data_IF_307942339449
#
_entry.id   IF_307942339449
#
_cell.length_a   1.000
_cell.length_b   1.000
_cell.length_c   1.000
_cell.angle_alpha   90.00
_cell.angle_beta   90.00
_cell.angle_gamma   90.00
#
_symmetry.space_group_name_H-M   'P 1'
#
loop_
_entity.id
_entity.type
_entity.pdbx_description
1 polymer ?
#
# COMPACT_ATOMS: atom_id res chain seq x y z
N UNK A 1 -11.89 23.83 7.68
CA UNK A 1 -10.62 24.71 7.29
C UNK A 1 -10.42 24.35 6.03
N UNK A 2 -9.53 25.34 5.53
CA UNK A 2 -9.33 25.42 4.20
C UNK A 2 -8.68 24.32 3.37
N UNK A 3 -8.75 24.06 1.65
CA UNK A 3 -8.61 22.92 1.42
C UNK A 3 -7.04 23.91 1.02
N UNK A 4 -5.57 23.79 1.13
CA UNK A 4 -4.24 24.45 0.97
C UNK A 4 -3.93 23.99 0.05
N UNK A 5 -4.28 23.10 -1.01
CA UNK A 5 -3.45 21.93 -1.64
C UNK A 5 -4.44 21.25 -3.09
N UNK A 6 -5.32 21.94 -2.69
CA UNK A 6 -6.43 21.70 -4.31
C UNK A 6 -5.94 21.86 -5.59
N UNK A 7 -4.35 22.82 -6.14
CA UNK A 7 -3.68 23.59 -6.80
C UNK A 7 -2.51 23.11 -7.29
N UNK A 8 -1.60 21.90 -6.50
CA UNK A 8 -0.65 21.70 -7.20
C UNK A 8 -0.69 20.78 -8.26
N UNK A 9 0.21 20.90 -8.93
CA UNK A 9 0.83 19.50 -10.31
C UNK A 9 1.69 18.80 -9.26
N UNK A 10 1.38 17.61 -9.80
CA UNK A 10 2.17 16.31 -9.33
C UNK A 10 3.07 16.56 -8.76
N UNK A 11 3.73 17.24 -7.48
CA UNK A 11 5.30 17.23 -7.11
C UNK A 11 6.15 16.40 -7.28
N UNK A 12 6.91 17.06 -7.81
CA UNK A 12 8.36 16.17 -7.96
C UNK A 12 9.12 15.96 -6.31
N UNK A 13 8.95 15.95 -5.47
CA UNK A 13 9.09 16.38 -4.00
C UNK A 13 8.69 15.26 -3.33
N UNK A 14 9.13 14.79 -2.66
CA UNK A 14 8.89 13.81 -1.54
C UNK A 14 9.07 14.26 0.23
N UNK A 15 8.16 13.66 0.75
CA UNK A 15 8.34 14.33 2.38
C UNK A 15 8.42 12.63 3.37
N UNK A 16 9.08 13.27 4.03
CA UNK A 16 9.13 12.05 5.15
C UNK A 16 8.64 12.50 6.72
N UNK A 17 7.84 12.26 6.91
CA UNK A 17 7.43 11.86 8.28
C UNK A 17 7.62 11.09 9.20
N UNK A 18 8.87 11.70 10.46
CA UNK A 18 8.89 10.48 11.34
C UNK A 18 7.64 10.19 12.68
N UNK A 19 6.86 10.79 12.39
CA UNK A 19 5.47 10.28 12.81
C UNK A 19 3.97 10.29 11.79
N UNK A 20 2.87 9.75 12.69
CA UNK A 20 1.48 9.59 11.71
C UNK A 20 1.06 10.56 12.41
N UNK A 21 0.71 11.58 11.35
CA UNK A 21 -0.45 12.63 11.92
C UNK A 21 -1.77 12.24 11.49
N UNK A 22 -2.00 12.79 12.03
CA UNK A 22 -4.42 12.65 12.14
C UNK A 22 -4.42 12.21 10.30
N UNK A 23 -6.03 11.60 10.22
CA UNK A 23 -5.71 11.16 9.39
C UNK A 23 -5.98 12.27 7.94
N UNK A 24 -6.62 13.25 8.20
CA UNK A 24 -7.27 14.50 7.75
C UNK A 24 -6.13 15.35 7.03
N UNK A 25 -4.60 15.32 7.93
CA UNK A 25 -3.68 15.96 7.99
C UNK A 25 -2.98 14.87 6.57
N UNK A 26 -3.07 13.60 6.73
CA UNK A 26 -2.68 12.82 5.68
C UNK A 26 -3.36 12.96 4.41
N UNK A 27 -4.72 12.77 4.46
CA UNK A 27 -5.61 12.63 3.18
C UNK A 27 -5.20 14.55 2.96
N UNK A 28 -5.04 15.65 3.37
CA UNK A 28 -4.58 16.61 2.95
C UNK A 28 -3.56 17.17 2.09
N UNK A 29 -2.75 15.97 1.87
CA UNK A 29 -1.53 15.96 1.65
C UNK A 29 -1.42 16.18 -0.17
N UNK A 30 -0.91 17.12 -0.74
CA UNK A 30 -1.12 16.85 -2.79
C UNK A 30 -0.90 15.48 -2.89
N UNK A 31 -0.63 15.22 -4.20
CA UNK A 31 -0.34 14.06 -4.97
C UNK A 31 1.42 13.93 -4.90
N UNK A 32 2.17 13.11 -4.25
CA UNK A 32 3.72 13.22 -4.25
C UNK A 32 4.19 12.47 -4.71
N UNK A 33 5.45 12.26 -5.27
CA UNK A 33 6.13 11.64 -5.95
C UNK A 33 7.05 10.53 -4.97
N UNK A 34 6.96 10.66 -3.53
CA UNK A 34 7.50 9.95 -2.72
C UNK A 34 6.76 10.27 -1.29
N UNK A 35 5.91 9.49 -0.68
CA UNK A 35 5.67 9.76 0.92
C UNK A 35 6.35 8.93 1.40
N UNK A 36 6.88 8.91 2.64
CA UNK A 36 7.82 7.86 4.02
C UNK A 36 6.56 8.22 5.13
N UNK A 37 6.11 7.80 5.90
CA UNK A 37 5.28 7.83 6.99
C UNK A 37 6.07 6.64 8.04
N UNK A 38 6.48 7.16 9.39
CA UNK A 38 6.96 6.28 10.28
C UNK A 38 5.26 6.40 11.29
N UNK A 39 4.65 5.01 11.44
CA UNK A 39 3.29 4.90 11.73
C UNK A 39 3.59 3.99 13.23
N UNK A 40 4.55 4.04 13.97
CA UNK A 40 4.92 3.20 14.90
C UNK A 40 4.50 1.76 15.07
N UNK A 41 3.39 1.39 16.28
CA UNK A 41 3.11 0.16 16.56
C UNK A 41 1.17 0.30 15.96
N UNK A 42 1.06 1.49 15.01
CA UNK A 42 -0.53 1.42 14.86
C UNK A 42 -0.57 0.53 13.61
N UNK A 43 -2.00 0.33 14.08
CA UNK A 43 -2.81 -0.16 12.53
C UNK A 43 -3.18 0.60 11.78
N UNK A 44 -3.15 0.58 10.30
CA UNK A 44 -3.75 1.13 9.11
C UNK A 44 -5.10 0.89 8.80
N UNK A 45 -6.18 1.42 8.40
CA UNK A 45 -7.19 1.07 8.00
C UNK A 45 -6.81 0.30 6.14
N UNK A 46 -7.37 -0.45 5.50
CA UNK A 46 -7.43 -0.74 4.31
C UNK A 46 -8.26 0.27 3.71
N UNK A 47 -8.93 1.26 4.21
CA UNK A 47 -9.25 2.73 3.63
C UNK A 47 -8.39 3.69 3.75
N UNK A 48 -7.48 3.97 4.62
CA UNK A 48 -6.87 4.89 4.39
C UNK A 48 -5.20 4.36 3.74
N UNK A 49 -5.02 3.16 3.71
CA UNK A 49 -4.07 2.59 3.25
C UNK A 49 -4.56 3.04 1.15
N UNK A 50 -5.76 2.56 1.09
CA UNK A 50 -5.76 2.72 -0.56
C UNK A 50 -6.19 3.87 -0.99
N UNK A 51 -6.17 4.71 0.19
CA UNK A 51 -6.54 6.10 -0.46
C UNK A 51 -5.15 6.93 -0.68
N UNK A 52 -3.85 6.54 -0.17
CA UNK A 52 -2.54 6.93 0.19
C UNK A 52 -1.97 6.28 -1.16
N UNK A 53 -2.61 4.84 -1.36
CA UNK A 53 -2.04 4.15 -2.26
C UNK A 53 -2.54 5.22 -3.62
N UNK A 54 -3.82 5.48 -3.84
CA UNK A 54 -4.25 5.97 -5.14
C UNK A 54 -3.69 7.70 -5.56
N UNK A 55 -3.06 8.09 -4.40
CA UNK A 55 -2.83 9.13 -4.25
C UNK A 55 -1.23 9.76 -4.66
N UNK A 56 -0.57 8.42 -4.43
CA UNK A 56 1.07 8.56 -4.01
C UNK A 56 1.34 7.42 -5.26
N UNK A 57 2.78 7.98 -5.68
CA UNK A 57 3.53 7.33 -6.90
C UNK A 57 4.20 6.20 -6.02
N UNK A 58 5.05 6.68 -4.78
CA UNK A 58 5.46 5.73 -4.30
C UNK A 58 5.16 6.01 -2.52
N UNK A 59 4.99 5.01 -1.77
CA UNK A 59 4.47 4.93 -0.30
C UNK A 59 5.66 4.21 0.27
N UNK A 60 5.78 4.41 1.42
CA UNK A 60 6.63 3.70 2.81
C UNK A 60 5.83 4.02 3.88
N UNK A 61 5.47 2.90 4.31
CA UNK A 61 4.32 2.93 5.87
C UNK A 61 5.93 2.38 6.86
N UNK A 62 6.40 2.34 7.26
CA UNK A 62 7.48 2.21 7.91
C UNK A 62 6.41 1.87 9.42
N UNK A 63 7.04 0.36 9.98
CA UNK A 63 6.52 -0.16 11.09
C UNK A 63 4.96 0.02 10.92
N UNK A 64 4.54 0.51 10.11
CA UNK A 64 2.97 0.48 9.99
C UNK A 64 2.36 -1.58 9.63
N UNK A 65 1.43 -1.53 10.70
CA UNK A 65 1.00 -3.05 10.11
C UNK A 65 -0.63 -2.63 9.59
N UNK A 66 -0.42 -3.23 8.41
CA UNK A 66 -1.13 -3.12 7.35
C UNK A 66 -2.34 -4.32 7.62
N UNK A 67 -3.73 -4.01 7.29
CA UNK A 67 -4.20 -5.21 7.57
C UNK A 67 -5.04 -5.16 6.17
N UNK A 68 -5.07 -6.23 5.20
CA UNK A 68 -5.73 -6.56 4.34
C UNK A 68 -6.58 -7.58 3.63
N UNK A 69 -7.68 -7.65 3.57
CA UNK A 69 -8.46 -9.48 3.35
C UNK A 69 -7.31 -10.00 1.98
N UNK A 70 -7.42 -11.16 1.36
CA UNK A 70 -7.19 -11.52 0.38
C UNK A 70 -7.42 -10.68 -0.78
N UNK A 71 -8.90 -10.13 -0.99
CA UNK A 71 -9.43 -9.64 -1.88
C UNK A 71 -8.92 -7.95 -2.28
N UNK A 72 -8.30 -7.69 -1.32
CA UNK A 72 -7.93 -5.92 -0.99
C UNK A 72 -6.23 -6.35 -1.23
N UNK A 73 -5.80 -7.59 -0.47
CA UNK A 73 -4.38 -7.70 -1.29
C UNK A 73 -4.30 -7.72 -3.02
N UNK A 74 -5.52 -8.23 -3.56
CA UNK A 74 -5.10 -9.17 -5.01
C UNK A 74 -5.72 -7.27 -5.62
N UNK A 75 -6.33 -6.48 -5.16
CA UNK A 75 -7.06 -5.01 -5.65
C UNK A 75 -5.58 -4.12 -5.69
N UNK A 76 -4.89 -4.46 -4.23
CA UNK A 76 -3.23 -3.57 -3.98
C UNK A 76 -2.70 -3.65 -5.08
N UNK A 77 -2.45 -5.10 -5.65
CA UNK A 77 -1.19 -5.46 -6.61
C UNK A 77 -1.71 -5.13 -7.90
N UNK A 78 -3.23 -5.20 -8.36
CA UNK A 78 -3.86 -5.07 -9.69
C UNK A 78 -3.53 -3.09 -9.66
N UNK A 79 -3.52 -2.40 -8.40
CA UNK A 79 -3.31 -1.07 -8.32
C UNK A 79 -2.08 -0.63 -8.61
N UNK A 80 -1.09 -1.53 -8.29
CA UNK A 80 0.60 -1.21 -8.55
C UNK A 80 0.79 -1.93 -9.88
N UNK A 81 0.17 -2.95 -10.70
CA UNK A 81 0.33 -3.51 -11.82
C UNK A 81 -0.38 -2.63 -12.59
N UNK A 82 -0.89 -2.44 -12.60
CA UNK A 82 -1.89 -1.33 -13.15
C UNK A 82 -1.15 0.12 -14.10
N UNK A 83 -0.24 0.55 -13.14
CA UNK A 83 0.65 1.73 -13.03
C UNK A 83 1.90 1.83 -14.06
N UNK A 84 1.44 2.69 -15.30
CA UNK A 84 2.32 2.90 -16.17
C UNK A 84 3.78 3.43 -15.60
N UNK A 85 4.62 3.42 -14.53
CA UNK A 85 5.09 4.20 -14.28
C UNK A 85 6.12 3.05 -13.23
N UNK A 86 7.20 2.94 -12.82
CA UNK A 86 7.69 2.55 -11.37
C UNK A 86 6.47 2.78 -10.43
N UNK A 87 6.01 1.85 -9.57
CA UNK A 87 5.50 2.13 -8.79
C UNK A 87 5.90 1.40 -7.42
N UNK A 88 6.71 1.98 -6.06
CA UNK A 88 6.76 1.32 -5.26
C UNK A 88 6.07 1.27 -4.04
N UNK A 89 5.49 0.34 -2.85
CA UNK A 89 4.61 0.22 -2.14
C UNK A 89 5.05 -0.37 -0.71
N UNK A 90 5.42 -0.15 0.35
CA UNK A 90 6.20 -0.93 1.40
C UNK A 90 5.53 -0.84 2.82
N UNK A 91 5.20 -1.49 3.40
CA UNK A 91 4.39 -1.97 4.46
C UNK A 91 4.80 -3.21 5.27
N UNK A 92 4.19 -3.22 6.62
CA UNK A 92 4.49 -4.02 7.56
C UNK A 92 3.12 -5.13 7.07
N UNK A 93 3.86 -6.61 7.21
CA UNK A 93 2.29 -7.28 7.32
C UNK A 93 2.66 -8.45 8.44
N UNK A 94 1.99 -9.08 8.94
CA UNK A 94 2.07 -9.93 9.91
C UNK A 94 2.33 -11.71 8.69
N UNK A 95 2.99 -12.43 9.20
CA UNK A 95 3.17 -13.65 8.68
C UNK A 95 2.00 -14.83 8.21
N UNK A 96 1.14 -14.56 9.05
CA UNK A 96 -0.35 -14.90 8.92
C UNK A 96 -0.74 -14.26 8.39
N UNK A 97 -1.03 -12.94 7.94
CA UNK A 97 -1.80 -12.53 6.73
C UNK A 97 -1.21 -13.03 5.74
N UNK A 98 0.15 -12.65 5.21
CA UNK A 98 0.49 -13.22 4.37
C UNK A 98 0.85 -14.64 3.70
N UNK A 99 0.56 -15.62 4.67
CA UNK A 99 0.52 -17.25 4.12
C UNK A 99 -1.04 -16.99 3.83
N UNK A 100 -1.88 -16.47 4.73
CA UNK A 100 -3.72 -16.87 4.22
C UNK A 100 -3.86 -15.57 2.72
N UNK A 101 -2.72 -14.62 2.61
CA UNK A 101 -3.00 -14.26 0.76
C UNK A 101 -2.38 -14.83 0.17
N UNK A 102 -1.06 -15.40 0.28
CA UNK A 102 -0.60 -16.72 -0.87
C UNK A 102 -1.60 -17.78 -1.03
N UNK A 103 -2.16 -18.85 0.21
CA UNK A 103 -2.65 -19.28 -0.19
C UNK A 103 -4.36 -19.29 -0.33
N UNK A 104 -4.97 -18.35 -0.65
CA UNK A 104 -5.74 -17.91 -1.64
C UNK A 104 -6.06 -17.90 -2.60
N UNK A 105 -4.81 -17.59 -3.06
CA UNK A 105 -4.20 -17.47 -4.47
C UNK A 105 -3.65 -18.80 -5.16
N UNK A 106 -3.92 -19.97 -4.19
CA UNK A 106 -3.19 -21.37 -4.48
C UNK A 106 -1.82 -21.24 -4.46
N UNK A 107 -1.29 -20.57 -3.81
CA UNK A 107 0.11 -20.62 -3.35
C UNK A 107 0.42 -21.12 -2.05
N UNK A 108 0.96 -22.43 -1.92
CA UNK A 108 1.32 -23.42 -0.90
C UNK A 108 2.53 -23.76 -1.14
N UNK A 109 2.75 -24.40 0.16
CA UNK A 109 4.15 -25.42 -0.14
C UNK A 109 4.74 -26.67 -0.85
N UNK A 110 3.18 -26.73 -1.85
CA UNK A 110 3.49 -27.07 -2.69
C UNK A 110 3.77 -27.10 -3.99
N UNK A 111 3.40 -26.07 -4.29
CA UNK A 111 3.68 -24.70 -5.21
C UNK A 111 5.14 -25.15 -5.72
N UNK A 112 5.31 -25.12 -7.27
CA UNK A 112 6.79 -25.42 -7.51
C UNK A 112 7.08 -23.65 -8.22
N UNK A 113 8.05 -23.24 -8.66
CA UNK A 113 8.79 -22.34 -9.33
C UNK A 113 8.31 -22.72 -10.51
N UNK A 114 7.39 -21.92 -11.39
CA UNK A 114 6.78 -21.99 -13.26
C UNK A 114 5.55 -22.55 -12.63
N UNK A 115 4.72 -23.22 -11.39
CA UNK A 115 3.51 -23.25 -11.33
C UNK A 115 2.13 -22.40 -11.94
N UNK A 116 1.31 -22.66 -12.78
CA UNK A 116 0.62 -21.76 -12.78
C UNK A 116 -1.04 -21.90 -12.39
N UNK A 117 -1.18 -20.37 -11.18
CA UNK A 117 -2.55 -20.36 -10.49
C UNK A 117 -3.70 -21.38 -11.53
N UNK A 118 -4.32 -22.18 -10.84
CA UNK A 118 -5.59 -22.99 -11.72
C UNK A 118 -5.13 -23.80 -12.39
N UNK A 119 -3.89 -24.87 -12.73
CA UNK A 119 -3.80 -26.12 -13.33
C UNK A 119 -3.93 -26.89 -12.35
N UNK A 120 -5.10 -27.76 -12.12
CA UNK A 120 -5.25 -28.98 -11.42
C UNK A 120 -4.05 -29.71 -12.24
N UNK A 121 -3.61 -30.32 -11.37
CA UNK A 121 -3.06 -31.98 -11.57
C UNK A 121 -3.93 -32.91 -11.40
#
# INVERSE_FOLDING_TARGET
>A
GAALFSGFARSKRGIRLDYCPDTDTLLSLPPMEHIEISFGSEEISSELFFTLLNSHKTISMECANVRLTSQEWERSIQIISSYNRDRIVQFTANQSSIVHWLSDFGIDQATQEGSICGEAS
#
